data_IF_989858476341
#
_entry.id   IF_989858476341
#
_cell.length_a   1.000
_cell.length_b   1.000
_cell.length_c   1.000
_cell.angle_alpha   90.00
_cell.angle_beta   90.00
_cell.angle_gamma   90.00
#
_symmetry.space_group_name_H-M   'P 1'
#
loop_
_entity.id
_entity.type
_entity.pdbx_description
1 polymer ?
#
# COMPACT_ATOMS: atom_id res chain seq x y z
N UNK A 1 12.53 6.70 0.13
CA UNK A 1 12.72 6.43 -0.76
C UNK A 1 11.42 5.96 -1.31
N UNK A 2 10.77 5.57 -2.52
CA UNK A 2 9.61 4.84 -3.02
C UNK A 2 10.06 3.33 -2.61
N UNK A 3 8.59 2.49 -1.54
CA UNK A 3 8.87 1.29 -1.61
C UNK A 3 8.83 0.65 -2.75
N UNK A 4 9.16 -0.58 -3.21
CA UNK A 4 9.01 -1.69 -4.07
C UNK A 4 7.56 -2.07 -3.14
N UNK A 5 6.96 -2.94 -4.13
CA UNK A 5 5.50 -3.31 -3.81
C UNK A 5 6.18 -5.01 -2.88
N UNK A 6 7.37 -5.38 -2.85
CA UNK A 6 7.54 -6.41 -1.86
C UNK A 6 7.98 -5.70 -0.73
N UNK A 7 8.72 -4.50 -0.36
CA UNK A 7 9.12 -3.96 0.54
C UNK A 7 7.68 -3.17 1.50
N UNK A 8 6.61 -2.76 0.71
CA UNK A 8 5.31 -2.76 1.51
C UNK A 8 4.41 -4.04 1.40
N UNK A 9 4.50 -4.99 0.86
CA UNK A 9 4.03 -6.19 1.24
C UNK A 9 4.55 -6.54 2.81
N UNK A 10 5.97 -6.43 2.77
CA UNK A 10 6.64 -6.89 3.74
C UNK A 10 6.10 -6.27 5.00
N UNK A 11 6.06 -4.89 5.03
CA UNK A 11 5.37 -3.92 6.32
C UNK A 11 3.83 -4.11 6.73
N UNK A 12 3.01 -4.41 5.69
CA UNK A 12 1.59 -4.89 6.11
C UNK A 12 1.43 -6.15 6.81
N UNK A 13 2.41 -7.23 5.96
CA UNK A 13 2.36 -8.49 6.96
C UNK A 13 2.73 -8.20 8.61
N UNK A 14 3.49 -7.21 9.16
CA UNK A 14 3.61 -6.68 10.34
C UNK A 14 2.49 -6.49 11.23
N UNK A 15 0.89 -6.27 10.19
CA UNK A 15 -0.40 -5.66 11.79
C UNK A 15 -1.13 -7.29 11.08
N UNK A 16 -1.75 -7.32 11.83
CA UNK A 16 -3.02 -8.45 12.17
C UNK A 16 -3.98 -8.03 11.55
N UNK A 17 -4.39 -6.62 11.08
CA UNK A 17 -5.58 -5.80 11.28
C UNK A 17 -5.53 -5.25 9.76
N UNK A 18 -4.43 -5.28 8.97
CA UNK A 18 -4.27 -4.88 7.83
C UNK A 18 -4.28 -6.15 6.87
N UNK A 19 -5.32 -6.16 6.31
CA UNK A 19 -4.82 -7.29 4.89
C UNK A 19 -4.46 -7.02 3.68
N UNK A 20 -3.55 -7.91 3.22
CA UNK A 20 -2.73 -7.30 1.90
C UNK A 20 -3.98 -8.26 0.70
N UNK A 21 -4.16 -6.65 0.29
CA UNK A 21 -5.50 -7.19 -1.09
C UNK A 21 -4.44 -7.29 -2.11
N UNK A 22 -3.33 -6.88 -2.82
CA UNK A 22 -2.70 -6.99 -3.61
C UNK A 22 -3.25 -5.78 -5.18
N UNK A 23 -2.79 -7.07 -6.26
CA UNK A 23 -3.36 -5.70 -6.96
C UNK A 23 -4.78 -5.43 -6.84
N UNK A 24 -5.05 -3.92 -6.99
CA UNK A 24 -6.65 -3.14 -7.04
C UNK A 24 -6.87 -3.00 -8.62
N UNK A 25 -7.93 -3.53 -9.24
CA UNK A 25 -8.52 -2.84 -10.56
C UNK A 25 -9.71 -1.76 -9.99
N UNK A 26 -9.80 -0.93 -10.28
CA UNK A 26 -10.45 0.29 -9.71
C UNK A 26 -11.70 0.42 -10.76
N UNK A 27 -12.28 1.24 -10.60
CA UNK A 27 -13.30 2.11 -11.86
C UNK A 27 -12.37 3.15 -13.00
N UNK A 28 -12.75 3.14 -13.91
CA UNK A 28 -11.80 4.37 -14.76
C UNK A 28 -10.42 3.64 -15.12
N UNK A 29 -10.21 2.44 -15.46
CA UNK A 29 -8.72 1.98 -15.32
C UNK A 29 -7.66 2.67 -14.41
N UNK A 30 -8.11 2.21 -13.29
CA UNK A 30 -7.15 2.51 -11.72
C UNK A 30 -6.71 1.00 -11.86
N UNK A 31 -5.30 1.07 -12.11
CA UNK A 31 -4.34 -0.07 -11.55
C UNK A 31 -3.13 0.35 -10.36
N UNK A 32 -3.59 -0.61 -9.40
CA UNK A 32 -2.73 -0.31 -8.22
C UNK A 32 -2.43 -1.32 -7.06
N UNK A 33 -2.12 -1.20 -6.36
CA UNK A 33 -1.71 -2.23 -5.08
C UNK A 33 -2.40 -1.33 -3.94
N UNK A 34 -3.41 -2.38 -3.28
CA UNK A 34 -4.34 -2.57 -2.36
C UNK A 34 -4.37 -3.00 -1.06
N UNK A 35 -4.93 -2.53 0.02
CA UNK A 35 -4.47 -3.43 1.19
C UNK A 35 -6.25 -3.14 2.01
N UNK A 36 -6.68 -3.83 2.73
CA UNK A 36 -8.23 -3.61 3.40
C UNK A 36 -7.61 -4.16 4.94
N UNK A 37 -8.87 -2.24 5.39
CA UNK A 37 -8.83 -2.63 6.88
C UNK A 37 -9.98 -2.34 7.69
N UNK A 38 -10.48 -2.15 8.66
CA UNK A 38 -11.61 -2.25 9.31
C UNK A 38 -11.78 -0.61 9.60
N UNK A 39 -10.74 0.31 9.59
CA UNK A 39 -10.48 1.57 9.90
C UNK A 39 -9.52 2.40 8.68
N UNK A 40 -10.03 3.73 8.86
CA UNK A 40 -8.93 4.29 7.56
C UNK A 40 -8.14 4.91 8.93
N UNK A 41 -8.14 4.75 10.33
CA UNK A 41 -7.05 4.93 11.21
C UNK A 41 -6.10 3.82 11.10
N UNK A 42 -6.40 2.74 11.03
CA UNK A 42 -5.40 1.52 10.58
C UNK A 42 -4.36 1.65 9.83
N UNK A 43 -4.75 2.38 8.65
CA UNK A 43 -4.24 2.73 7.26
C UNK A 43 -3.27 4.06 7.20
N UNK A 44 -3.76 4.77 8.87
CA UNK A 44 -2.82 6.02 8.83
C UNK A 44 -1.91 5.31 9.50
N UNK A 45 -2.03 4.58 10.46
CA UNK A 45 -0.92 3.48 11.19
C UNK A 45 -0.19 2.88 10.10
N UNK A 46 -0.27 2.26 9.56
CA UNK A 46 0.85 1.53 8.61
C UNK A 46 1.16 2.83 7.79
N UNK A 47 0.73 3.93 7.63
CA UNK A 47 1.24 4.60 6.88
C UNK A 47 2.79 5.97 7.32
N UNK A 48 2.17 5.44 8.89
CA UNK A 48 3.43 5.81 9.61
C UNK A 48 4.78 5.24 9.88
N UNK A 49 4.24 4.03 10.16
CA UNK A 49 5.19 2.98 9.75
C UNK A 49 5.72 2.58 8.55
N UNK A 50 5.58 2.77 7.31
CA UNK A 50 6.44 3.09 6.39
C UNK A 50 6.92 4.27 6.37
N UNK A 51 6.88 5.45 6.90
CA UNK A 51 7.77 6.62 6.83
C UNK A 51 8.98 6.08 7.78
N UNK A 52 8.89 5.48 8.80
CA UNK A 52 9.80 4.97 10.40
C UNK A 52 10.70 3.93 9.44
N UNK A 53 10.33 3.02 8.70
CA UNK A 53 11.14 2.45 7.82
C UNK A 53 11.82 3.08 6.47
N UNK A 54 11.49 4.67 6.63
CA UNK A 54 12.48 5.50 5.60
C UNK A 54 11.79 5.47 4.48
N UNK A 55 10.51 4.36 3.95
CA UNK A 55 10.07 4.78 2.68
C UNK A 55 8.80 6.09 3.10
N UNK A 56 8.52 6.92 1.45
CA UNK A 56 8.18 7.81 1.69
C UNK A 56 6.98 7.29 0.48
N UNK A 57 5.80 6.92 0.88
CA UNK A 57 4.59 6.43 0.53
C UNK A 57 3.62 7.68 0.61
N UNK A 58 3.16 8.52 -0.74
CA UNK A 58 1.95 9.49 0.00
C UNK A 58 0.79 8.60 0.04
N UNK A 59 0.05 9.65 0.49
CA UNK A 59 -1.35 9.18 0.77
C UNK A 59 -2.48 7.94 -0.61
N UNK A 60 -3.24 7.52 0.38
CA UNK A 60 -3.65 6.54 -1.27
C UNK A 60 -4.48 7.35 -2.24
N UNK A 61 -4.53 6.92 -3.45
CA UNK A 61 -5.11 7.80 -4.56
C UNK A 61 -6.28 7.09 -4.70
N UNK A 62 -7.23 5.61 -4.30
CA UNK A 62 -8.42 5.14 -4.53
C UNK A 62 -8.88 4.56 -3.25
N UNK A 63 -10.32 4.57 -2.80
CA UNK A 63 -10.50 4.32 -1.60
C UNK A 63 -12.03 3.81 -2.03
N UNK A 64 -12.32 2.69 -1.38
CA UNK A 64 -13.63 2.06 -1.48
C UNK A 64 -14.20 0.93 0.05
N UNK A 65 -15.63 1.16 -0.07
CA UNK A 65 -16.24 0.63 0.73
C UNK A 65 -16.77 -0.65 0.28
N UNK A 66 -16.15 -2.00 0.86
CA UNK A 66 -17.19 -3.53 0.38
C UNK A 66 -17.92 -3.47 1.16
N UNK A 67 -18.43 -2.89 2.23
CA UNK A 67 -19.83 -3.08 3.28
C UNK A 67 -19.60 -3.30 4.36
N UNK A 68 -18.09 -4.02 4.75
CA UNK A 68 -17.72 -4.26 5.69
C UNK A 68 -16.38 -4.03 6.19
N UNK A 69 -15.77 -3.32 5.04
CA UNK A 69 -14.36 -2.83 5.05
C UNK A 69 -13.68 -1.86 4.60
N UNK A 70 -12.77 -1.56 4.31
CA UNK A 70 -12.16 -0.08 3.58
C UNK A 70 -11.21 -0.87 2.35
N UNK A 71 -11.05 -0.69 1.90
CA UNK A 71 -10.25 -0.74 0.86
C UNK A 71 -9.73 0.42 0.49
N UNK A 72 -8.01 0.86 0.65
CA UNK A 72 -7.00 1.47 -0.05
C UNK A 72 -6.07 1.18 -0.77
N UNK A 73 -6.02 1.99 -2.47
CA UNK A 73 -4.81 1.65 -2.74
C UNK A 73 -4.15 2.75 -2.97
N UNK A 74 -3.06 2.57 -3.73
CA UNK A 74 -1.91 3.51 -4.37
C UNK A 74 -1.64 3.17 -6.15
N UNK A 75 -1.14 3.99 -6.82
CA UNK A 75 -1.27 3.72 -7.93
C UNK A 75 0.37 2.79 -8.01
N UNK A 76 0.32 1.80 -8.93
CA UNK A 76 1.84 0.93 -9.24
C UNK A 76 2.89 2.18 -9.41
N UNK A 77 2.89 3.08 -10.12
CA UNK A 77 3.97 4.54 -10.53
C UNK A 77 4.47 4.54 -9.07
N UNK A 78 3.31 4.78 -7.84
CA UNK A 78 4.29 5.22 -6.78
C UNK A 78 4.97 4.00 -5.79
N UNK A 79 5.08 2.88 -6.48
CA UNK A 79 6.00 1.77 -5.95
C UNK A 79 7.33 2.11 -7.00
N UNK A 80 8.78 1.79 -6.57
CA UNK A 80 9.83 1.56 -7.50
C UNK A 80 9.19 -0.06 -8.06
N UNK A 81 10.19 0.35 -8.82
CA UNK A 81 10.20 -0.67 -9.62
C UNK A 81 11.57 -2.28 -9.28
N UNK A 82 11.12 -3.71 -8.99
CA UNK A 82 11.72 -4.22 -8.28
C UNK A 82 13.29 -4.64 -8.59
N UNK A 83 13.85 -3.66 -9.60
CA UNK A 83 14.70 -4.09 -10.47
C UNK A 83 15.99 -3.17 -10.14
N UNK A 84 15.99 -2.01 -9.50
CA UNK A 84 17.07 -1.65 -8.53
C UNK A 84 18.16 -2.44 -8.57
N UNK A 85 18.85 -3.13 -8.84
CA UNK A 85 20.05 -3.91 -8.93
C UNK A 85 21.21 -2.26 -8.43
N UNK A 86 21.30 -3.05 -7.31
CA UNK A 86 22.48 -2.15 -6.27
C UNK A 86 23.68 -2.88 -7.01
N UNK A 87 23.99 -1.93 -7.99
CA UNK A 87 25.55 -2.50 -8.47
C UNK A 87 26.30 -1.82 -7.27
N UNK A 88 27.35 -2.25 -7.00
CA UNK A 88 28.36 -2.32 -5.45
C UNK A 88 29.68 -2.12 -6.46
#
# INVERSE_FOLDING_TARGET
MKPTIEQFKNVVDQFEYIDWFGEYHGRFYYEGIGVTAGSLGDIATLMVEMKSEGFNLPKWDHQDSLGMGSIVAWRKSKFADSTERVEA
#
